data_IF_738126156845
#
_entry.id   IF_738126156845
#
_cell.length_a   1.000
_cell.length_b   1.000
_cell.length_c   1.000
_cell.angle_alpha   90.00
_cell.angle_beta   90.00
_cell.angle_gamma   90.00
#
_symmetry.space_group_name_H-M   'P 1'
#
loop_
_entity.id
_entity.type
_entity.pdbx_description
1 polymer ?
#
# COMPACT_ATOMS: atom_id res chain seq x y z
N UNK A 1 -3.46 -59.48 45.24
CA UNK A 1 -3.64 -57.67 45.63
C UNK A 1 -4.61 -57.19 44.38
N UNK A 2 -5.44 -56.92 44.86
CA UNK A 2 -6.76 -55.78 43.97
C UNK A 2 -6.42 -54.43 44.18
N UNK A 3 -7.34 -53.68 42.94
CA UNK A 3 -7.14 -52.84 42.92
C UNK A 3 -8.50 -52.02 42.46
N UNK A 4 -9.06 -50.98 43.22
CA UNK A 4 -10.28 -50.38 42.73
C UNK A 4 -10.02 -48.81 42.47
N UNK A 5 -10.98 -48.75 41.17
CA UNK A 5 -11.28 -47.10 41.24
C UNK A 5 -12.71 -46.88 41.53
N UNK A 6 -12.93 -46.45 42.74
CA UNK A 6 -14.40 -45.89 42.93
C UNK A 6 -14.81 -44.10 42.53
N UNK A 7 -16.16 -43.78 42.21
CA UNK A 7 -16.41 -42.83 42.37
C UNK A 7 -17.88 -42.21 42.70
N UNK A 8 -18.05 -40.83 43.37
CA UNK A 8 -19.06 -40.61 43.34
C UNK A 8 -19.07 -38.91 43.49
N UNK A 9 -20.47 -38.80 43.53
CA UNK A 9 -20.90 -36.83 43.35
C UNK A 9 -20.37 -36.55 45.26
N UNK A 10 -19.78 -35.71 44.96
CA UNK A 10 -18.85 -35.11 46.42
C UNK A 10 -20.19 -35.09 47.42
N UNK A 11 -20.23 -35.35 48.49
CA UNK A 11 -21.05 -35.48 49.89
C UNK A 11 -22.35 -36.04 49.34
N UNK A 12 -22.17 -37.52 48.46
CA UNK A 12 -23.47 -38.13 48.44
C UNK A 12 -22.46 -39.75 49.12
N UNK A 13 -23.35 -40.47 50.00
CA UNK A 13 -22.97 -41.90 50.52
C UNK A 13 -22.34 -42.82 49.44
N UNK A 14 -23.13 -42.86 48.50
CA UNK A 14 -22.61 -43.98 47.63
C UNK A 14 -21.71 -44.20 46.57
N UNK A 15 -20.98 -45.10 46.49
CA UNK A 15 -19.85 -45.22 45.46
C UNK A 15 -20.00 -46.03 44.16
N UNK A 16 -19.91 -45.53 42.85
CA UNK A 16 -19.83 -46.08 41.91
C UNK A 16 -18.41 -46.32 40.91
N UNK A 17 -18.33 -48.14 41.07
CA UNK A 17 -16.74 -48.87 40.54
C UNK A 17 -16.97 -48.05 39.34
N UNK A 18 -15.77 -47.82 39.10
CA UNK A 18 -15.71 -47.09 37.68
C UNK A 18 -15.03 -48.41 37.13
N UNK A 19 -15.05 -49.59 37.01
CA UNK A 19 -14.37 -51.19 36.34
C UNK A 19 -13.14 -50.76 35.65
N UNK A 20 -12.61 -49.97 36.01
CA UNK A 20 -11.20 -49.87 35.54
C UNK A 20 -9.76 -49.99 36.34
N UNK A 21 -8.77 -50.91 36.50
CA UNK A 21 -7.65 -50.86 37.45
C UNK A 21 -6.88 -50.03 36.98
N UNK A 22 -5.33 -49.44 38.50
CA UNK A 22 -4.41 -48.48 37.86
C UNK A 22 -3.05 -49.68 38.43
N UNK A 23 -2.12 -49.08 37.12
CA UNK A 23 -0.76 -49.57 37.70
C UNK A 23 0.05 -48.25 38.17
N UNK A 24 1.16 -48.33 38.88
CA UNK A 24 2.23 -47.75 39.26
C UNK A 24 2.76 -47.01 37.92
N UNK A 25 3.27 -45.64 38.06
CA UNK A 25 3.62 -45.19 36.21
C UNK A 25 3.08 -45.65 35.35
N UNK A 26 1.98 -45.84 35.61
CA UNK A 26 1.14 -45.94 34.12
C UNK A 26 -0.22 -45.01 34.51
N UNK A 27 -1.05 -44.28 33.41
CA UNK A 27 -2.06 -43.26 33.07
C UNK A 27 -2.86 -44.32 32.81
N UNK A 28 -3.99 -44.23 33.49
CA UNK A 28 -5.39 -44.68 33.23
C UNK A 28 -6.51 -43.70 33.18
N UNK A 29 -7.53 -44.00 32.54
CA UNK A 29 -8.64 -42.99 31.93
C UNK A 29 -9.88 -43.93 32.40
N UNK A 30 -10.84 -43.27 33.19
CA UNK A 30 -12.15 -43.69 33.27
C UNK A 30 -13.04 -42.72 33.48
N UNK A 31 -14.55 -42.96 33.45
CA UNK A 31 -15.60 -41.95 33.61
C UNK A 31 -16.55 -42.07 32.08
N UNK A 32 -16.05 -41.84 31.34
CA UNK A 32 -16.60 -42.19 29.37
C UNK A 32 -17.66 -41.44 29.27
N UNK A 33 -18.09 -40.77 29.94
CA UNK A 33 -18.85 -39.32 29.45
C UNK A 33 -20.21 -40.06 31.17
N UNK A 34 -20.09 -40.76 31.79
CA UNK A 34 -20.74 -40.81 33.25
C UNK A 34 -20.79 -39.72 34.00
N UNK A 35 -19.54 -39.13 34.24
CA UNK A 35 -18.51 -38.35 34.83
C UNK A 35 -19.38 -36.95 34.46
N UNK A 36 -19.99 -36.11 35.01
CA UNK A 36 -20.71 -35.22 34.66
C UNK A 36 -19.54 -33.38 35.05
N UNK A 37 -19.44 -32.84 33.74
CA UNK A 37 -18.40 -31.76 34.06
C UNK A 37 -18.83 -30.59 34.95
N UNK A 38 -20.61 -30.84 35.52
CA UNK A 38 -21.04 -29.87 36.35
C UNK A 38 -20.83 -30.08 37.71
N UNK A 39 -20.67 -31.02 37.99
CA UNK A 39 -20.78 -31.81 39.38
C UNK A 39 -19.36 -32.20 39.90
N UNK A 40 -19.09 -32.10 40.93
CA UNK A 40 -17.58 -31.92 41.92
C UNK A 40 -17.87 -34.02 41.90
N UNK A 41 -17.04 -34.80 42.40
CA UNK A 41 -16.53 -36.15 42.23
C UNK A 41 -14.90 -35.97 43.25
N UNK A 42 -15.71 -36.84 44.27
CA UNK A 42 -14.90 -37.59 45.23
C UNK A 42 -14.36 -39.00 44.27
N UNK A 43 -13.06 -39.30 44.18
CA UNK A 43 -12.10 -40.19 43.37
C UNK A 43 -11.37 -40.96 44.20
N UNK A 44 -11.98 -42.30 44.76
CA UNK A 44 -10.95 -42.90 45.59
C UNK A 44 -10.25 -44.04 45.10
N UNK A 45 -9.50 -44.39 45.42
CA UNK A 45 -8.61 -45.43 45.09
C UNK A 45 -8.19 -46.31 45.71
N UNK A 46 -8.56 -47.88 45.69
CA UNK A 46 -8.41 -48.82 46.92
C UNK A 46 -7.18 -49.61 46.79
N UNK A 47 -6.59 -50.17 47.34
CA UNK A 47 -5.12 -51.08 47.10
C UNK A 47 -5.94 -51.77 48.76
N UNK A 48 -6.22 -53.28 47.46
CA UNK A 48 -6.04 -54.38 48.61
C UNK A 48 -5.39 -55.66 48.74
N UNK A 49 -4.26 -55.93 49.63
CA UNK A 49 -3.50 -57.39 49.76
C UNK A 49 -3.89 -58.20 50.75
N UNK A 50 -3.26 -59.40 51.12
CA UNK A 50 -4.01 -60.48 52.08
C UNK A 50 -4.14 -60.18 53.57
N UNK A 51 -3.36 -58.60 53.79
CA UNK A 51 -3.25 -58.92 55.41
C UNK A 51 -3.77 -57.28 55.78
N UNK A 52 -4.18 -56.43 54.52
CA UNK A 52 -4.79 -54.97 54.81
C UNK A 52 -5.49 -54.19 53.59
N UNK A 53 -6.23 -53.07 53.66
CA UNK A 53 -6.65 -52.54 52.79
C UNK A 53 -6.17 -50.89 52.76
N UNK A 54 -5.31 -49.89 51.64
CA UNK A 54 -5.58 -48.71 51.80
C UNK A 54 -6.19 -48.12 50.62
N UNK A 55 -6.74 -47.16 51.34
CA UNK A 55 -7.95 -46.11 50.61
C UNK A 55 -6.71 -44.59 50.06
N UNK A 56 -7.02 -43.55 48.99
CA UNK A 56 -7.01 -42.69 48.84
C UNK A 56 -7.81 -41.51 48.35
N UNK A 57 -8.48 -40.34 48.59
CA UNK A 57 -9.35 -39.61 47.67
C UNK A 57 -9.08 -38.61 47.48
N UNK A 58 -8.99 -38.27 46.02
CA UNK A 58 -8.89 -37.21 45.47
C UNK A 58 -10.13 -36.71 44.99
N UNK A 59 -10.25 -34.95 44.98
CA UNK A 59 -11.43 -34.60 44.68
C UNK A 59 -11.15 -33.80 43.68
N UNK A 60 -12.16 -34.15 42.57
CA UNK A 60 -12.19 -33.50 41.01
C UNK A 60 -13.65 -32.83 41.11
N UNK A 61 -13.20 -31.34 40.95
CA UNK A 61 -14.28 -30.26 40.89
C UNK A 61 -15.16 -30.04 39.62
N UNK A 62 -16.18 -29.25 39.73
CA UNK A 62 -16.97 -29.07 38.63
C UNK A 62 -15.86 -28.27 37.25
N UNK A 63 -16.36 -28.63 36.20
CA UNK A 63 -15.62 -27.61 35.17
C UNK A 63 -16.34 -26.61 35.43
N UNK A 64 -17.41 -26.00 35.91
CA UNK A 64 -18.22 -24.64 35.57
C UNK A 64 -18.57 -24.27 36.59
N UNK A 65 -18.50 -23.24 37.54
CA UNK A 65 -18.95 -22.28 38.68
C UNK A 65 -19.51 -21.35 38.48
N UNK A 66 -20.31 -20.82 39.14
CA UNK A 66 -20.92 -19.50 39.10
C UNK A 66 -20.09 -18.23 39.02
N UNK A 67 -19.63 -18.45 40.16
CA UNK A 67 -18.30 -18.07 41.18
C UNK A 67 -17.50 -18.60 41.67
N UNK A 68 -15.90 -18.44 41.34
CA UNK A 68 -14.78 -18.94 41.91
C UNK A 68 -13.76 -18.32 42.68
N UNK A 69 -13.34 -18.39 43.97
CA UNK A 69 -12.41 -17.69 44.44
C UNK A 69 -11.16 -18.43 44.48
N UNK A 70 -9.71 -18.42 43.71
CA UNK A 70 -8.60 -18.91 44.17
C UNK A 70 -8.18 -19.26 45.35
N UNK A 71 -7.91 -20.22 45.95
CA UNK A 71 -7.30 -20.70 47.48
C UNK A 71 -6.55 -19.07 47.19
N UNK A 72 -6.39 -19.22 49.08
CA UNK A 72 -5.45 -17.60 49.26
C UNK A 72 -6.13 -16.20 48.86
N UNK A 73 -6.73 -16.16 48.43
CA UNK A 73 -7.73 -15.11 47.75
C UNK A 73 -6.76 -14.59 46.55
N UNK A 74 -5.85 -15.19 45.90
CA UNK A 74 -5.26 -14.54 44.89
C UNK A 74 -6.19 -14.28 43.34
N UNK A 75 -7.61 -14.73 43.53
CA UNK A 75 -8.20 -14.65 41.69
C UNK A 75 -9.44 -15.27 42.17
N UNK A 76 -10.12 -14.03 40.89
CA UNK A 76 -11.81 -15.23 40.88
C UNK A 76 -12.11 -15.03 39.71
N UNK A 77 -13.27 -16.22 39.35
CA UNK A 77 -13.58 -16.27 38.11
C UNK A 77 -14.80 -16.76 37.57
N UNK A 78 -15.72 -16.57 36.75
CA UNK A 78 -16.86 -16.78 36.78
C UNK A 78 -16.94 -17.61 35.47
N UNK A 79 -18.27 -18.56 35.50
CA UNK A 79 -18.43 -19.51 34.85
C UNK A 79 -17.40 -20.34 34.81
N UNK A 80 -16.10 -20.07 35.21
CA UNK A 80 -15.06 -21.76 35.45
C UNK A 80 -14.13 -21.27 36.43
N UNK A 81 -13.66 -22.31 37.19
CA UNK A 81 -12.42 -22.56 38.23
C UNK A 81 -11.97 -21.34 37.88
N UNK A 82 -11.24 -20.57 39.01
CA UNK A 82 -9.87 -19.70 38.77
C UNK A 82 -8.80 -19.77 38.78
N UNK A 83 -7.88 -20.08 37.43
CA UNK A 83 -6.59 -20.59 37.52
C UNK A 83 -5.65 -19.92 37.86
N UNK A 84 -5.53 -18.69 37.20
CA UNK A 84 -4.51 -17.77 37.33
C UNK A 84 -4.72 -17.16 39.09
N UNK A 85 -3.15 -16.86 39.26
CA UNK A 85 -2.98 -15.97 40.33
C UNK A 85 -3.29 -13.96 39.83
N UNK A 86 -3.41 -13.43 40.34
CA UNK A 86 -3.96 -12.40 40.40
C UNK A 86 -4.78 -12.05 39.15
N UNK A 87 -5.79 -12.41 38.77
CA UNK A 87 -6.81 -12.20 37.30
C UNK A 87 -7.81 -12.50 37.92
N UNK A 88 -8.72 -11.73 37.77
CA UNK A 88 -10.43 -12.15 37.02
C UNK A 88 -10.62 -12.88 35.82
N UNK A 89 -11.45 -13.80 35.68
CA UNK A 89 -11.60 -14.66 34.93
C UNK A 89 -12.85 -14.82 34.38
N UNK A 90 -13.29 -14.84 33.38
CA UNK A 90 -14.64 -15.43 32.65
C UNK A 90 -14.57 -16.52 31.35
N UNK A 91 -15.25 -17.64 31.57
CA UNK A 91 -15.57 -18.78 31.40
C UNK A 91 -15.68 -18.06 29.19
N UNK A 92 -14.71 -19.01 28.71
CA UNK A 92 -15.57 -18.74 27.50
C UNK A 92 -16.49 -18.40 26.61
N UNK A 93 -17.42 -19.51 27.16
CA UNK A 93 -18.95 -19.75 27.37
C UNK A 93 -20.19 -18.14 27.27
N UNK A 94 -18.68 -17.38 28.33
CA UNK A 94 -19.97 -16.41 28.84
C UNK A 94 -19.91 -15.18 28.30
N UNK A 95 -20.74 -14.23 27.56
CA UNK A 95 -20.12 -12.77 27.33
C UNK A 95 -20.44 -11.75 28.27
N UNK A 96 -19.24 -11.35 28.56
CA UNK A 96 -18.99 -9.78 29.71
C UNK A 96 -19.43 -8.31 28.68
N UNK A 97 -20.43 -8.01 29.65
CA UNK A 97 -20.76 -7.02 29.56
C UNK A 97 -20.41 -5.69 30.02
N UNK A 98 -20.11 -4.43 30.17
CA UNK A 98 -19.64 -3.44 30.70
C UNK A 98 -20.41 -2.04 29.66
N UNK A 99 -20.87 -1.31 30.46
CA UNK A 99 -21.35 -0.24 30.71
C UNK A 99 -22.79 -0.70 29.65
N UNK A 100 -23.38 -1.93 29.93
CA UNK A 100 -24.36 -2.25 28.62
C UNK A 100 -24.19 -2.97 27.44
N UNK A 101 -22.84 -2.81 26.61
CA UNK A 101 -22.21 -3.24 25.65
C UNK A 101 -21.44 -3.97 25.83
N UNK A 102 -21.33 -5.46 24.99
CA UNK A 102 -20.71 -6.61 24.95
C UNK A 102 -19.06 -5.84 25.21
N UNK A 103 -17.93 -6.58 25.49
CA UNK A 103 -16.82 -5.89 25.92
C UNK A 103 -16.10 -6.00 24.85
N UNK A 104 -16.60 -6.82 23.82
CA UNK A 104 -16.02 -6.98 22.23
C UNK A 104 -15.93 -5.54 21.60
N UNK A 105 -17.79 -5.07 21.70
CA UNK A 105 -17.80 -4.23 20.91
C UNK A 105 -17.71 -2.46 21.52
N UNK A 106 -17.91 -2.57 22.89
CA UNK A 106 -16.71 -1.95 23.87
C UNK A 106 -15.50 -1.24 23.33
N UNK A 107 -14.79 -2.21 23.29
CA UNK A 107 -12.78 -2.13 23.09
C UNK A 107 -13.28 -1.89 21.41
N UNK A 108 -14.04 -2.35 20.44
CA UNK A 108 -14.16 -1.85 19.16
C UNK A 108 -14.67 -0.10 19.05
N UNK A 109 -15.61 -0.02 19.77
CA UNK A 109 -15.84 1.30 19.75
C UNK A 109 -14.96 2.37 20.34
N UNK A 110 -13.98 2.10 21.44
CA UNK A 110 -13.39 3.30 21.84
C UNK A 110 -11.67 3.03 20.87
N UNK A 111 -11.53 1.90 20.28
CA UNK A 111 -10.31 1.56 19.66
C UNK A 111 -10.52 1.90 17.92
N UNK A 112 -11.90 2.06 17.45
CA UNK A 112 -11.98 1.81 15.86
C UNK A 112 -13.72 2.53 16.18
N UNK A 113 -13.64 3.66 16.15
CA UNK A 113 -15.23 4.12 15.88
C UNK A 113 -15.52 4.14 14.84
N UNK A 114 -16.80 4.58 14.13
CA UNK A 114 -17.18 4.60 12.75
C UNK A 114 -16.49 5.42 11.89
N UNK A 115 -15.96 5.72 11.36
CA UNK A 115 -14.92 6.43 10.10
C UNK A 115 -13.51 6.35 10.70
N UNK A 116 -13.34 5.45 11.36
CA UNK A 116 -12.12 4.76 11.38
C UNK A 116 -11.17 4.35 10.24
N UNK A 117 -10.58 4.80 10.22
CA UNK A 117 -9.14 3.91 8.88
C UNK A 117 -8.18 2.42 10.14
N UNK A 118 -8.55 1.34 9.20
CA UNK A 118 -7.46 0.44 9.40
C UNK A 118 -6.70 -0.10 8.32
N UNK A 119 -5.46 0.06 8.39
CA UNK A 119 -4.51 -0.40 7.48
C UNK A 119 -3.76 -1.67 7.51
N UNK A 120 -3.43 -2.82 6.71
CA UNK A 120 -3.05 -3.82 6.78
C UNK A 120 -2.59 -4.80 5.33
N UNK A 121 -1.74 -5.43 5.36
CA UNK A 121 -0.92 -5.90 4.44
C UNK A 121 -1.93 -6.93 4.12
N UNK A 122 -2.75 -7.62 4.76
CA UNK A 122 -3.66 -8.23 5.02
C UNK A 122 -5.22 -8.35 4.04
N UNK A 123 -5.68 -8.72 3.10
CA UNK A 123 -7.15 -8.66 2.38
C UNK A 123 -8.47 -9.08 3.14
N UNK A 124 -7.98 -9.56 4.49
CA UNK A 124 -8.90 -10.13 5.64
C UNK A 124 -10.04 -8.97 5.85
N UNK A 125 -11.06 -8.65 5.51
CA UNK A 125 -11.75 -7.87 6.10
C UNK A 125 -11.63 -7.58 7.92
N UNK A 126 -12.13 -6.51 8.43
CA UNK A 126 -11.64 -6.35 9.66
C UNK A 126 -12.77 -6.56 10.58
N UNK A 127 -14.00 -6.77 9.81
CA UNK A 127 -15.58 -7.54 9.75
C UNK A 127 -15.15 -9.49 11.00
N UNK A 128 -14.06 -9.67 10.33
CA UNK A 128 -13.85 -10.94 11.15
C UNK A 128 -12.69 -11.04 12.22
N UNK A 129 -12.38 -9.77 12.61
CA UNK A 129 -11.20 -10.15 14.22
C UNK A 129 -11.69 -9.06 15.07
N UNK A 130 -12.27 -7.65 14.17
CA UNK A 130 -12.38 -6.53 15.54
C UNK A 130 -14.41 -6.83 15.34
N UNK A 131 -15.58 -7.36 14.37
CA UNK A 131 -16.40 -7.06 13.80
C UNK A 131 -17.04 -5.73 13.13
N UNK A 132 -18.48 -5.04 13.96
CA UNK A 132 -18.28 -4.09 12.96
C UNK A 132 -18.45 -4.01 11.45
N UNK A 133 -18.66 -2.92 11.12
CA UNK A 133 -19.00 -3.11 9.39
C UNK A 133 -17.77 -2.54 8.90
N UNK A 134 -17.18 -3.41 7.66
CA UNK A 134 -15.76 -2.49 6.68
C UNK A 134 -16.05 -2.69 5.71
N UNK A 135 -15.50 -1.56 4.73
CA UNK A 135 -15.45 -1.12 3.69
C UNK A 135 -14.13 -0.80 3.21
N UNK A 136 -13.60 -1.37 1.55
CA UNK A 136 -12.59 -0.76 1.42
C UNK A 136 -12.72 0.55 1.02
N UNK A 137 -11.42 1.12 1.29
CA UNK A 137 -11.30 2.84 1.31
C UNK A 137 -10.19 2.72 0.38
N UNK A 138 -9.52 4.14 -0.31
CA UNK A 138 -8.68 4.91 -1.12
C UNK A 138 -8.29 3.59 -1.88
N UNK A 139 -8.68 2.80 -2.14
CA UNK A 139 -8.02 1.48 -3.42
C UNK A 139 -7.22 2.55 -4.41
N UNK A 140 -6.20 1.83 -4.89
CA UNK A 140 -5.22 2.92 -5.60
C UNK A 140 -4.54 4.39 -5.29
N UNK A 141 -4.98 4.65 -4.16
CA UNK A 141 -4.67 6.35 -3.30
C UNK A 141 -3.99 6.39 -2.29
N UNK A 142 -3.09 7.47 -2.09
CA UNK A 142 -1.99 7.78 -0.97
C UNK A 142 -3.28 8.61 0.28
N UNK A 143 -3.40 8.16 1.23
CA UNK A 143 -3.95 9.39 2.17
C UNK A 143 -3.42 10.75 2.40
N UNK A 144 -3.91 11.72 1.91
CA UNK A 144 -3.29 12.95 2.57
C UNK A 144 -4.56 13.31 3.52
N UNK A 145 -3.31 14.01 4.39
CA UNK A 145 -4.66 14.77 5.52
C UNK A 145 -5.54 16.03 5.24
N UNK A 146 -6.61 16.26 5.72
CA UNK A 146 -7.39 17.51 5.68
C UNK A 146 -7.00 18.47 6.38
N UNK A 147 -6.66 19.14 5.24
CA UNK A 147 -6.41 21.19 5.35
C UNK A 147 -7.70 21.95 5.23
N UNK A 148 -8.47 22.26 5.91
CA UNK A 148 -9.46 22.81 5.46
C UNK A 148 -9.11 24.82 5.03
N UNK A 149 -7.65 25.06 5.14
CA UNK A 149 -7.35 25.72 4.39
C UNK A 149 -6.73 26.20 3.01
N UNK A 150 -6.72 24.69 2.67
CA UNK A 150 -6.14 24.43 1.33
C UNK A 150 -7.02 23.52 0.43
N UNK A 151 -7.75 24.64 -0.41
CA UNK A 151 -8.65 24.14 -1.29
C UNK A 151 -8.58 22.67 -2.13
N UNK A 152 -7.41 22.10 -2.45
CA UNK A 152 -7.60 20.81 -2.69
C UNK A 152 -7.67 19.77 -1.52
N UNK A 153 -7.21 20.13 -0.32
CA UNK A 153 -7.45 19.09 0.92
C UNK A 153 -8.62 19.06 1.39
N UNK A 154 -9.50 20.60 1.56
CA UNK A 154 -10.52 20.74 2.44
C UNK A 154 -11.47 20.06 3.01
N UNK A 155 -12.01 18.78 2.04
CA UNK A 155 -12.62 18.41 2.64
C UNK A 155 -12.48 16.61 2.87
N UNK A 156 -13.12 15.86 3.83
CA UNK A 156 -12.69 14.34 3.69
C UNK A 156 -12.76 13.56 2.47
N UNK A 157 -12.12 12.78 1.92
CA UNK A 157 -12.55 11.87 1.04
C UNK A 157 -12.58 12.87 -0.23
N UNK A 158 -12.12 13.68 -0.62
CA UNK A 158 -11.88 14.31 -1.35
C UNK A 158 -10.66 13.63 -2.51
N UNK A 159 -10.72 13.11 -3.85
CA UNK A 159 -10.47 12.82 -4.43
C UNK A 159 -9.23 13.78 -5.58
N UNK A 160 -8.07 13.17 -6.11
CA UNK A 160 -7.69 13.91 -6.87
C UNK A 160 -6.26 13.10 -6.95
N UNK A 161 -5.36 14.03 -7.82
CA UNK A 161 -4.01 13.21 -8.79
C UNK A 161 -4.08 12.42 -9.77
N UNK A 162 -3.12 12.32 -10.03
CA UNK A 162 -3.02 11.71 -11.60
C UNK A 162 -1.89 10.69 -11.75
N UNK A 163 -1.50 9.19 -12.12
CA UNK A 163 -0.70 8.44 -12.03
C UNK A 163 0.52 8.84 -13.39
N UNK A 164 0.25 9.55 -14.38
CA UNK A 164 0.86 9.99 -15.00
C UNK A 164 0.33 11.47 -15.99
N UNK A 165 1.51 11.89 -16.30
CA UNK A 165 1.09 13.53 -16.96
C UNK A 165 1.65 13.98 -18.30
N UNK A 166 0.99 14.46 -19.33
CA UNK A 166 1.03 15.07 -20.40
C UNK A 166 1.80 16.25 -20.59
N UNK A 167 2.65 16.72 -20.91
CA UNK A 167 3.44 18.55 -20.31
C UNK A 167 2.56 19.06 -21.74
N UNK A 168 2.14 19.93 -21.47
CA UNK A 168 1.67 20.98 -22.10
C UNK A 168 2.47 22.04 -22.72
N UNK A 169 2.09 22.75 -23.86
CA UNK A 169 2.98 23.99 -24.04
C UNK A 169 2.90 24.98 -22.67
N UNK A 170 1.95 25.05 -22.59
CA UNK A 170 1.66 25.83 -21.25
C UNK A 170 2.73 25.63 -19.79
N UNK A 171 2.88 24.29 -19.89
CA UNK A 171 3.91 23.91 -19.07
C UNK A 171 5.32 23.65 -19.33
N UNK A 172 5.83 24.66 -20.41
CA UNK A 172 7.39 24.45 -21.08
C UNK A 172 7.72 26.16 -20.47
N UNK A 173 8.68 26.38 -19.95
CA UNK A 173 9.08 27.40 -19.77
C UNK A 173 10.00 28.17 -20.59
N UNK A 174 9.83 29.63 -20.99
CA UNK A 174 10.49 30.15 -22.28
C UNK A 174 11.73 29.87 -22.08
N UNK A 175 11.92 29.36 -23.71
CA UNK A 175 13.40 29.18 -23.92
C UNK A 175 13.89 29.61 -25.10
N UNK A 176 15.12 30.31 -25.65
CA UNK A 176 15.77 30.26 -26.32
C UNK A 176 16.86 28.98 -27.29
N UNK A 177 16.15 28.78 -28.73
CA UNK A 177 17.39 28.54 -29.64
C UNK A 177 18.31 28.97 -29.71
N UNK A 178 19.93 28.42 -29.60
CA UNK A 178 20.87 28.75 -30.11
C UNK A 178 20.75 29.35 -31.44
N UNK A 179 21.76 30.45 -32.25
CA UNK A 179 21.76 30.62 -33.79
C UNK A 179 21.47 29.35 -34.81
N UNK A 180 20.06 29.16 -34.92
CA UNK A 180 19.68 28.09 -35.28
C UNK A 180 20.53 27.60 -36.85
N UNK A 181 20.59 26.25 -36.87
CA UNK A 181 21.30 25.30 -38.65
C UNK A 181 20.05 25.81 -39.37
N UNK A 182 19.20 26.67 -39.40
CA UNK A 182 18.28 27.45 -40.70
C UNK A 182 19.58 28.08 -41.60
N UNK A 183 20.49 26.96 -41.90
CA UNK A 183 21.15 27.23 -43.02
C UNK A 183 21.02 26.83 -44.50
N UNK A 184 21.30 27.99 -45.54
CA UNK A 184 20.84 27.27 -47.10
C UNK A 184 22.23 26.41 -48.07
N UNK A 185 21.08 24.96 -48.32
CA UNK A 185 22.42 23.89 -48.83
C UNK A 185 23.25 24.53 -49.92
N UNK A 186 22.77 25.62 -50.37
CA UNK A 186 24.10 26.21 -51.08
C UNK A 186 24.37 28.26 -50.66
N UNK A 187 25.38 28.38 -50.65
CA UNK A 187 26.07 29.76 -50.66
C UNK A 187 25.69 30.36 -52.09
N UNK A 188 25.05 30.89 -52.18
CA UNK A 188 24.46 31.29 -53.77
C UNK A 188 25.41 32.27 -54.32
N UNK A 189 25.80 31.15 -55.36
CA UNK A 189 26.55 31.58 -56.55
C UNK A 189 26.02 32.99 -57.15
N UNK A 190 27.04 33.59 -57.91
CA UNK A 190 27.15 34.71 -58.50
C UNK A 190 28.14 34.83 -59.55
N UNK A 191 27.82 35.16 -60.56
CA UNK A 191 28.74 35.69 -61.76
C UNK A 191 29.26 36.60 -62.12
N UNK A 192 29.67 37.30 -62.86
CA UNK A 192 29.73 38.61 -63.26
C UNK A 192 30.45 38.66 -64.65
N UNK A 193 29.81 38.70 -66.04
CA UNK A 193 30.51 38.58 -67.36
C UNK A 193 30.40 39.78 -67.88
N UNK A 194 31.46 40.37 -68.24
CA UNK A 194 31.91 41.08 -69.55
C UNK A 194 31.63 40.70 -70.57
N UNK A 195 31.21 40.49 -71.51
CA UNK A 195 31.03 40.33 -72.91
C UNK A 195 31.54 41.54 -73.88
N UNK A 196 33.22 41.60 -73.62
CA UNK A 196 33.81 41.90 -74.71
C UNK A 196 34.11 41.67 -76.06
N UNK A 197 33.28 41.47 -77.03
CA UNK A 197 33.77 40.97 -78.09
C UNK A 197 34.17 41.73 -79.09
N UNK A 198 35.33 41.83 -79.22
CA UNK A 198 35.84 42.58 -80.93
C UNK A 198 35.55 42.40 -81.76
N UNK A 199 35.24 43.59 -82.60
CA UNK A 199 35.06 43.79 -84.20
C UNK A 199 35.58 44.43 -84.66
N UNK A 200 36.06 44.14 -85.51
CA UNK A 200 36.84 45.33 -86.60
C UNK A 200 36.04 46.21 -87.20
N UNK A 201 37.06 47.58 -87.11
CA UNK A 201 36.32 49.29 -87.06
C UNK A 201 35.65 49.65 -88.59
N UNK A 202 34.62 50.08 -88.30
CA UNK A 202 33.52 50.60 -89.50
C UNK A 202 32.44 49.68 -90.22
N UNK A 203 32.25 48.58 -89.91
CA UNK A 203 31.45 47.88 -90.26
C UNK A 203 29.77 47.68 -89.56
N UNK A 204 28.80 48.63 -89.99
CA UNK A 204 27.20 48.26 -90.01
C UNK A 204 26.93 48.99 -88.42
N UNK A 205 25.52 49.12 -88.50
CA UNK A 205 24.86 50.83 -88.21
C UNK A 205 24.16 50.11 -86.62
N UNK A 206 24.23 49.17 -85.74
CA UNK A 206 23.75 48.63 -84.59
C UNK A 206 24.55 48.06 -83.51
N UNK A 207 24.08 49.21 -82.11
CA UNK A 207 24.48 49.27 -81.09
C UNK A 207 25.84 48.82 -80.89
N UNK A 208 26.63 50.27 -80.58
CA UNK A 208 27.91 49.93 -80.35
C UNK A 208 28.39 50.19 -79.10
N UNK A 209 29.10 49.49 -78.31
CA UNK A 209 29.82 50.01 -76.92
C UNK A 209 31.00 50.48 -77.32
N UNK A 210 30.78 51.86 -77.11
CA UNK A 210 32.19 53.47 -77.86
C UNK A 210 32.79 53.25 -75.92
N UNK A 211 34.04 52.73 -76.40
CA UNK A 211 35.12 52.83 -75.01
C UNK A 211 35.88 54.05 -75.85
N UNK A 212 35.47 55.20 -75.63
CA UNK A 212 35.92 56.36 -75.83
C UNK A 212 37.60 56.53 -75.55
N UNK A 213 37.88 56.42 -75.96
CA UNK A 213 39.74 57.27 -75.76
C UNK A 213 40.44 57.74 -77.10
N UNK A 214 40.18 59.24 -76.85
CA UNK A 214 40.74 60.21 -78.00
C UNK A 214 42.18 59.72 -78.24
N UNK A 215 43.05 59.18 -77.25
CA UNK A 215 44.48 59.03 -77.67
C UNK A 215 44.59 57.73 -77.76
N UNK A 216 44.11 56.58 -78.23
CA UNK A 216 44.60 55.18 -78.38
C UNK A 216 44.49 54.31 -77.46
N UNK A 217 44.52 52.71 -77.67
CA UNK A 217 44.31 51.78 -76.39
C UNK A 217 45.51 50.86 -76.86
N UNK A 218 46.57 50.46 -75.64
CA UNK A 218 47.88 49.73 -75.87
C UNK A 218 47.05 48.36 -75.32
N UNK A 219 46.37 47.59 -74.77
CA UNK A 219 45.68 46.60 -73.89
C UNK A 219 44.28 46.53 -73.78
N UNK A 220 43.71 45.69 -74.02
CA UNK A 220 42.16 45.04 -73.19
C UNK A 220 42.76 44.67 -71.83
N UNK A 221 42.07 44.73 -70.90
CA UNK A 221 42.73 43.89 -69.85
C UNK A 221 41.58 43.49 -68.75
N UNK A 222 41.01 42.09 -68.72
CA UNK A 222 40.26 41.91 -67.86
C UNK A 222 40.28 42.57 -66.17
N UNK A 223 38.98 43.77 -66.46
CA UNK A 223 39.39 44.37 -64.39
C UNK A 223 37.94 43.64 -64.19
N UNK A 224 38.59 43.67 -62.37
CA UNK A 224 37.10 43.05 -62.05
C UNK A 224 35.70 43.95 -61.57
N UNK A 225 34.52 43.54 -61.55
CA UNK A 225 33.55 44.22 -61.62
C UNK A 225 33.25 45.11 -60.53
N UNK A 226 32.91 46.02 -60.06
CA UNK A 226 33.02 47.02 -59.31
C UNK A 226 31.78 46.32 -58.03
N UNK A 227 32.13 46.16 -57.27
CA UNK A 227 31.54 45.04 -55.82
C UNK A 227 29.99 45.94 -55.73
N UNK A 228 28.82 45.41 -55.15
CA UNK A 228 27.82 45.54 -55.66
C UNK A 228 27.30 46.11 -53.90
N UNK A 229 28.15 45.66 -53.29
CA UNK A 229 27.95 46.13 -51.77
C UNK A 229 27.03 44.99 -50.69
N UNK A 230 27.68 45.16 -49.43
CA UNK A 230 27.21 43.48 -48.51
C UNK A 230 25.38 43.66 -48.64
N UNK A 231 24.80 42.50 -48.86
CA UNK A 231 23.38 42.12 -48.91
C UNK A 231 23.28 41.07 -48.05
N UNK A 232 22.21 41.22 -47.19
CA UNK A 232 21.32 39.99 -46.30
C UNK A 232 20.46 39.05 -47.32
N UNK A 233 20.67 37.72 -46.29
CA UNK A 233 19.63 37.10 -46.58
C UNK A 233 18.67 36.96 -45.36
N UNK A 234 17.61 37.01 -45.64
CA UNK A 234 16.93 36.55 -44.31
C UNK A 234 16.39 35.10 -44.89
N UNK A 235 16.70 33.99 -43.76
CA UNK A 235 16.46 32.59 -43.95
C UNK A 235 15.10 32.52 -42.97
N UNK A 236 14.02 31.88 -43.13
CA UNK A 236 12.31 32.30 -42.74
C UNK A 236 11.66 30.36 -42.51
N UNK A 237 11.60 30.01 -41.61
CA UNK A 237 11.40 28.87 -41.46
C UNK A 237 10.86 28.33 -39.58
N UNK A 238 10.07 27.11 -39.77
CA UNK A 238 10.67 26.46 -38.29
C UNK A 238 11.33 25.17 -38.17
N UNK A 239 11.80 24.97 -36.94
CA UNK A 239 12.81 23.78 -36.94
C UNK A 239 12.27 22.94 -36.50
N UNK A 240 12.57 21.93 -36.31
CA UNK A 240 12.27 20.44 -36.09
C UNK A 240 11.62 20.35 -34.78
N UNK A 241 10.18 19.56 -34.85
CA UNK A 241 9.77 19.17 -33.25
C UNK A 241 10.96 18.73 -32.30
N UNK A 242 11.03 19.29 -31.25
CA UNK A 242 11.67 18.12 -30.57
C UNK A 242 10.38 18.27 -29.55
N UNK A 243 10.95 16.48 -28.77
CA UNK A 243 10.19 16.62 -27.43
C UNK A 243 8.90 15.22 -28.00
N UNK A 244 8.73 14.34 -27.53
CA UNK A 244 7.77 13.00 -27.42
C UNK A 244 6.20 13.01 -27.28
N UNK A 245 6.14 14.21 -26.62
CA UNK A 245 4.67 14.26 -26.49
C UNK A 245 4.18 13.03 -25.25
N UNK A 246 5.52 12.26 -25.00
CA UNK A 246 4.83 11.10 -24.16
C UNK A 246 4.26 11.06 -22.80
N UNK A 247 3.12 10.68 -22.19
CA UNK A 247 3.06 10.49 -20.61
C UNK A 247 4.33 10.61 -19.56
N UNK A 248 5.01 10.82 -19.09
CA UNK A 248 5.82 10.48 -18.15
C UNK A 248 5.00 10.16 -16.81
N UNK A 249 5.95 9.41 -15.90
CA UNK A 249 5.27 8.85 -14.68
C UNK A 249 5.42 9.86 -13.77
N UNK A 250 4.55 9.32 -12.75
CA UNK A 250 4.23 10.61 -11.82
C UNK A 250 3.81 9.74 -10.45
N UNK A 251 4.08 8.42 -10.38
CA UNK A 251 4.10 7.94 -9.27
C UNK A 251 5.82 7.76 -8.54
N UNK A 252 5.36 8.65 -7.09
CA UNK A 252 6.89 8.21 -6.34
C UNK A 252 6.80 7.04 -5.59
N UNK A 253 8.36 6.53 -5.46
CA UNK A 253 8.17 5.21 -4.91
C UNK A 253 7.17 4.71 -3.78
N UNK A 254 6.58 3.14 -3.96
CA UNK A 254 5.29 3.20 -3.11
C UNK A 254 5.58 2.01 -2.95
N UNK A 255 4.39 1.68 -1.67
CA UNK A 255 4.33 0.26 -1.20
C UNK A 255 2.85 -0.30 -0.69
N UNK A 256 2.37 -0.96 -1.48
CA UNK A 256 1.04 -1.08 -1.12
C UNK A 256 0.09 -1.78 -0.11
N UNK A 257 -1.08 -1.51 0.38
CA UNK A 257 -1.67 -2.62 1.66
C UNK A 257 -2.82 -1.65 1.36
N UNK A 258 -3.54 -2.89 2.20
CA UNK A 258 -5.41 -2.80 2.18
C UNK A 258 -5.66 -1.68 3.21
N UNK A 259 -6.23 -1.14 3.00
CA UNK A 259 -7.40 0.55 3.94
C UNK A 259 -8.95 0.17 3.63
N UNK A 260 -9.17 0.33 4.93
CA UNK A 260 -10.54 -0.51 5.19
C UNK A 260 -11.22 0.34 6.18
N UNK A 261 -12.22 1.32 6.05
CA UNK A 261 -13.21 1.99 6.56
C UNK A 261 -14.19 1.16 7.31
N UNK A 262 -14.26 1.76 8.69
CA UNK A 262 -15.79 1.45 9.75
C UNK A 262 -16.73 2.19 9.16
N UNK A 263 -17.84 1.23 8.65
CA UNK A 263 -19.05 2.23 8.48
C UNK A 263 -20.18 1.80 9.38
N UNK A 264 -20.05 0.83 10.11
CA UNK A 264 -20.88 0.37 11.42
C UNK A 264 -20.19 -0.13 12.57
#
# INVERSE_FOLDING_TARGET
MTRKTEYRKSGTAEWTNANVSFSSGTAFTFGGGSISTETSYEIRYTITDAFSSISVVDVVSTAAVVMDFKSGGKGVAVGKVSETDNCFEVSEKWDVKVYGKLLKKFIMEQMYPVGSIYMSVSSTNPSTYFGGTWTAWGTGRVPVGVNANDTNFATVEKTGGAATVILTTAQMPSHTHAKGTLATNETGSHTHNLKNQKTTWGASSGNKVIIDATSGYTAITNKATTSAGAHSHTISGSTASAGSGSAHNNLQPYITCYMWKRTA
#
